data_IF_489657318399
#
_entry.id   IF_489657318399
#
_cell.length_a   1.000
_cell.length_b   1.000
_cell.length_c   1.000
_cell.angle_alpha   90.00
_cell.angle_beta   90.00
_cell.angle_gamma   90.00
#
_symmetry.space_group_name_H-M   'P 1'
#
loop_
_entity.id
_entity.type
_entity.pdbx_description
1 polymer ?
#
# COMPACT_ATOMS: atom_id res chain seq x y z
N UNK A 1 -20.96 -16.54 19.86
CA UNK A 1 -20.29 -15.89 19.43
C UNK A 1 -20.32 -13.89 19.46
N UNK A 2 -19.25 -13.50 19.83
CA UNK A 2 -19.16 -11.89 19.87
C UNK A 2 -18.78 -11.68 18.10
N UNK A 3 -19.59 -10.59 17.56
CA UNK A 3 -18.91 -10.03 16.26
C UNK A 3 -18.16 -8.64 16.31
N UNK A 4 -16.98 -8.73 16.38
CA UNK A 4 -16.42 -7.60 16.23
C UNK A 4 -16.26 -6.68 14.86
N UNK A 5 -16.41 -5.57 15.11
CA UNK A 5 -15.46 -5.02 13.64
C UNK A 5 -14.41 -4.37 14.16
N UNK A 6 -13.42 -4.32 13.15
CA UNK A 6 -11.89 -3.46 13.55
C UNK A 6 -12.01 -2.70 12.18
N UNK A 7 -11.36 -1.64 12.11
CA UNK A 7 -11.05 -0.85 11.03
C UNK A 7 -9.38 -0.67 11.21
N UNK A 8 -8.52 -0.73 10.04
CA UNK A 8 -7.07 -0.83 10.10
C UNK A 8 -6.73 0.49 9.23
N UNK A 9 -6.08 1.22 9.28
CA UNK A 9 -5.60 2.59 8.50
C UNK A 9 -3.87 2.10 8.10
N UNK A 10 -3.62 2.14 6.88
CA UNK A 10 -2.13 2.06 6.71
C UNK A 10 -2.00 3.60 5.94
N UNK A 11 -0.57 3.86 6.79
CA UNK A 11 -0.15 4.99 6.24
C UNK A 11 1.66 5.05 5.55
N UNK A 12 1.97 5.67 4.96
CA UNK A 12 3.20 5.76 4.52
C UNK A 12 3.47 7.52 4.20
N UNK A 13 4.09 8.24 5.20
CA UNK A 13 4.42 9.67 4.49
C UNK A 13 5.86 9.79 4.66
N UNK A 14 6.69 10.84 4.09
CA UNK A 14 7.41 11.32 4.38
C UNK A 14 8.21 12.20 5.47
N UNK A 15 9.09 11.93 6.38
CA UNK A 15 8.72 12.61 7.45
C UNK A 15 9.87 13.41 6.82
N UNK A 16 10.68 14.11 6.05
CA UNK A 16 11.74 14.66 5.27
C UNK A 16 12.96 15.22 6.39
N UNK A 17 13.07 14.18 7.00
CA UNK A 17 14.72 14.00 7.69
C UNK A 17 15.20 13.18 7.90
N UNK A 18 14.94 12.05 6.81
CA UNK A 18 15.81 10.69 6.98
C UNK A 18 16.06 10.49 5.54
N UNK A 19 17.55 10.49 5.22
CA UNK A 19 17.48 10.25 3.50
C UNK A 19 17.02 8.91 3.63
N UNK A 20 15.60 8.24 2.47
CA UNK A 20 15.24 7.24 2.88
C UNK A 20 15.47 6.14 2.17
N UNK A 21 16.06 5.40 3.12
CA UNK A 21 16.86 4.06 2.86
C UNK A 21 15.86 2.78 2.95
N UNK A 22 14.58 2.97 1.98
CA UNK A 22 13.89 2.21 2.15
C UNK A 22 13.25 2.52 0.60
N UNK A 23 12.88 3.06 0.13
CA UNK A 23 12.30 3.99 -0.76
C UNK A 23 11.89 2.67 -2.12
N UNK A 24 12.88 1.99 -2.36
CA UNK A 24 12.97 0.59 -3.31
C UNK A 24 12.13 -0.59 -3.20
N UNK A 25 12.03 -0.77 -1.03
CA UNK A 25 10.99 -1.48 -0.38
C UNK A 25 9.74 -1.20 -1.15
N UNK A 26 9.43 0.33 -1.21
CA UNK A 26 8.23 1.12 -1.77
C UNK A 26 7.57 0.33 -3.19
N UNK A 27 8.60 0.14 -4.18
CA UNK A 27 8.19 -0.25 -5.43
C UNK A 27 8.08 -1.82 -5.22
N UNK A 28 7.95 -2.53 -4.37
CA UNK A 28 7.16 -4.04 -4.09
C UNK A 28 6.37 -4.46 -3.08
N UNK A 29 5.62 -4.92 -3.37
CA UNK A 29 4.13 -5.29 -2.79
C UNK A 29 4.53 -5.83 -0.92
N UNK A 30 4.31 -5.06 -0.13
CA UNK A 30 4.44 -4.47 1.41
C UNK A 30 3.54 -5.08 2.09
N UNK A 31 3.54 -6.02 3.22
CA UNK A 31 2.70 -6.66 4.08
C UNK A 31 2.23 -5.47 4.83
N UNK A 32 0.77 -4.97 4.45
CA UNK A 32 0.59 -3.56 5.82
C UNK A 32 0.39 -3.99 7.40
N UNK A 33 0.81 -5.12 7.35
CA UNK A 33 0.59 -5.40 9.20
C UNK A 33 2.46 -5.87 9.91
N UNK A 34 2.89 -6.43 8.81
CA UNK A 34 4.19 -7.00 9.23
C UNK A 34 6.09 -6.04 8.48
N UNK A 35 5.75 -5.53 7.37
CA UNK A 35 6.98 -5.10 6.51
C UNK A 35 7.91 -4.36 7.47
N UNK A 36 7.02 -3.56 8.43
CA UNK A 36 8.13 -2.77 9.33
C UNK A 36 7.52 -1.07 8.33
N UNK A 37 7.55 -1.46 7.56
CA UNK A 37 6.63 0.51 6.64
C UNK A 37 5.75 0.43 7.02
N UNK A 38 5.68 2.01 6.95
CA UNK A 38 4.29 3.20 7.40
C UNK A 38 4.37 2.95 8.93
N UNK A 39 2.98 2.53 9.44
CA UNK A 39 2.63 1.99 10.47
C UNK A 39 2.12 0.73 10.91
N UNK A 40 3.25 -0.23 9.80
CA UNK A 40 2.89 -1.73 9.89
C UNK A 40 3.72 -2.05 11.77
N UNK A 41 2.53 -1.98 12.80
CA UNK A 41 3.57 -2.40 13.70
C UNK A 41 2.69 -3.62 14.46
N UNK A 42 2.21 -4.76 14.00
CA UNK A 42 1.84 -5.84 14.53
C UNK A 42 2.75 -6.95 14.37
N UNK A 43 3.00 -7.26 15.42
CA UNK A 43 3.76 -8.89 15.83
C UNK A 43 3.59 -10.05 15.51
N UNK A 44 2.13 -10.46 15.68
CA UNK A 44 1.37 -11.61 15.59
C UNK A 44 1.08 -11.92 14.31
N UNK A 45 1.32 -13.34 14.14
CA UNK A 45 1.05 -14.17 13.38
C UNK A 45 -0.41 -13.39 12.12
N UNK A 46 -0.45 -13.65 11.54
CA UNK A 46 -1.52 -13.32 10.54
C UNK A 46 -2.32 -14.04 10.14
N UNK A 47 -3.07 -15.01 11.53
CA UNK A 47 -4.07 -16.59 11.42
C UNK A 47 -5.38 -16.06 12.20
N UNK A 48 -6.37 -16.60 11.41
CA UNK A 48 -7.33 -16.81 12.12
C UNK A 48 -7.32 -18.02 12.89
N UNK A 49 -8.14 -18.00 14.09
CA UNK A 49 -8.10 -18.90 15.01
C UNK A 49 -9.43 -20.37 14.41
N UNK A 50 -8.87 -21.65 14.96
CA UNK A 50 -9.82 -22.67 14.54
C UNK A 50 -11.73 -22.07 14.98
N UNK A 51 -11.65 -21.24 15.65
CA UNK A 51 -13.31 -21.13 16.13
C UNK A 51 -13.73 -19.70 15.68
N UNK A 52 -12.85 -18.88 14.48
CA UNK A 52 -13.12 -17.86 14.26
C UNK A 52 -13.06 -17.56 12.80
N UNK A 53 -13.60 -17.03 12.07
CA UNK A 53 -13.32 -16.44 10.86
C UNK A 53 -13.19 -15.04 10.65
N UNK A 54 -12.58 -14.19 9.33
CA UNK A 54 -12.89 -13.05 9.59
C UNK A 54 -13.57 -12.28 7.76
N UNK A 55 -14.21 -11.91 8.20
CA UNK A 55 -14.99 -10.84 6.61
C UNK A 55 -14.50 -9.22 5.98
N UNK A 56 -13.65 -9.61 4.90
CA UNK A 56 -13.24 -8.15 4.68
C UNK A 56 -14.04 -8.10 4.42
N UNK A 57 -15.11 -6.58 4.09
CA UNK A 57 -15.97 -5.84 3.47
C UNK A 57 -15.60 -4.18 2.68
N UNK A 58 -14.90 -4.13 3.48
CA UNK A 58 -14.10 -2.67 2.81
C UNK A 58 -13.00 -2.43 3.09
N UNK A 59 -12.17 -2.50 1.51
CA UNK A 59 -10.79 -2.15 1.32
C UNK A 59 -10.77 -0.94 0.43
N UNK A 60 -9.86 0.11 0.37
CA UNK A 60 -9.60 0.75 -0.66
C UNK A 60 -8.35 1.40 -0.21
N UNK A 61 -7.27 1.99 -1.37
CA UNK A 61 -6.12 2.76 -1.58
C UNK A 61 -6.12 3.98 -2.14
N UNK A 62 -5.41 4.42 -1.53
CA UNK A 62 -4.80 5.96 -2.34
C UNK A 62 -5.25 6.40 -4.03
N UNK A 63 -5.90 6.66 -4.59
CA UNK A 63 -6.28 6.90 -5.87
C UNK A 63 -5.31 7.16 -6.78
N UNK A 64 -4.46 6.61 -7.02
CA UNK A 64 -2.97 7.17 -8.17
C UNK A 64 -3.75 8.33 -9.11
N UNK A 65 -3.39 9.83 -8.86
CA UNK A 65 -3.12 10.92 -10.31
C UNK A 65 -1.72 10.14 -11.40
N UNK A 66 -1.95 10.33 -11.99
CA UNK A 66 -0.78 10.28 -12.97
C UNK A 66 -0.51 12.41 -12.94
N UNK A 67 0.17 12.35 -12.29
CA UNK A 67 0.31 14.06 -12.21
C UNK A 67 2.21 14.29 -12.02
N UNK A 68 2.90 15.23 -12.37
CA UNK A 68 4.15 15.71 -12.18
C UNK A 68 4.31 16.79 -11.16
N UNK A 69 5.63 16.80 -10.33
CA UNK A 69 5.46 18.30 -9.20
C UNK A 69 4.54 17.99 -8.05
N UNK A 70 4.30 19.24 -7.41
CA UNK A 70 3.43 19.34 -5.91
C UNK A 70 2.18 18.53 -6.16
N UNK A 71 1.62 18.39 -7.94
CA UNK A 71 0.15 17.23 -7.22
C UNK A 71 0.50 16.02 -7.51
N UNK A 72 1.64 15.78 -7.62
CA UNK A 72 2.10 13.95 -7.84
C UNK A 72 1.03 13.38 -6.39
N UNK A 73 0.39 11.97 -6.99
CA UNK A 73 -0.55 11.39 -5.56
C UNK A 73 0.59 9.81 -6.33
N UNK A 74 1.06 8.82 -5.42
CA UNK A 74 1.43 7.58 -5.64
C UNK A 74 0.23 6.85 -5.73
N UNK A 75 0.26 6.08 -7.16
CA UNK A 75 -1.01 5.13 -6.96
C UNK A 75 -0.88 4.11 -5.98
N UNK A 76 -2.06 3.99 -5.19
CA UNK A 76 -2.11 2.60 -4.34
C UNK A 76 -2.45 1.46 -4.77
N UNK A 77 -1.75 0.35 -4.58
CA UNK A 77 -2.78 -1.22 -5.34
C UNK A 77 -2.71 -1.76 -3.71
N UNK A 78 -3.85 -2.55 -3.81
CA UNK A 78 -3.81 -3.41 -2.57
C UNK A 78 -4.36 -4.78 -3.04
N UNK A 79 -3.38 -5.84 -2.53
CA UNK A 79 -3.57 -7.60 -2.64
C UNK A 79 -3.85 -8.05 -1.16
N UNK A 80 -4.72 -9.42 -1.45
CA UNK A 80 -5.38 -10.14 -0.40
C UNK A 80 -4.57 -11.59 -0.59
N UNK A 81 -3.73 -11.92 0.36
CA UNK A 81 -3.19 -13.37 0.54
C UNK A 81 -3.74 -14.24 1.30
N UNK A 82 -4.78 -15.23 1.04
CA UNK A 82 -4.78 -16.00 1.75
C UNK A 82 -4.79 -17.58 2.14
N UNK A 83 -3.88 -18.27 2.57
CA UNK A 83 -3.32 -19.76 2.91
C UNK A 83 -2.61 -19.94 1.62
N UNK A 84 -2.87 -20.13 0.30
CA UNK A 84 -2.17 -20.45 -0.89
C UNK A 84 -2.82 -19.91 -2.06
N UNK A 85 -3.68 -19.21 -1.87
CA UNK A 85 -4.57 -18.38 -2.68
C UNK A 85 -3.94 -16.99 -2.85
N UNK A 86 -4.32 -16.03 -3.93
CA UNK A 86 -3.94 -14.64 -4.30
C UNK A 86 -4.76 -14.00 -5.07
N UNK A 87 -5.65 -13.01 -4.49
CA UNK A 87 -7.37 -12.87 -5.38
C UNK A 87 -6.98 -11.60 -6.51
N UNK A 88 -6.21 -11.13 -6.42
CA UNK A 88 -5.20 -10.33 -7.93
C UNK A 88 -4.18 -11.03 -8.59
N UNK A 89 -4.22 -12.02 -9.19
CA UNK A 89 -3.02 -12.49 -10.22
C UNK A 89 -3.16 -12.29 -11.57
N UNK A 90 -2.20 -12.12 -12.10
CA UNK A 90 -1.68 -11.79 -13.41
C UNK A 90 -2.14 -12.94 -14.06
N UNK A 91 -2.41 -13.11 -15.40
CA UNK A 91 -2.48 -13.84 -16.31
C UNK A 91 -1.92 -15.45 -16.44
N UNK A 92 -0.73 -14.91 -15.79
CA UNK A 92 0.30 -16.10 -16.02
C UNK A 92 0.34 -16.95 -14.41
N UNK A 93 -1.03 -16.54 -13.19
CA UNK A 93 -1.26 -17.16 -11.89
C UNK A 93 -0.19 -16.62 -11.21
N UNK A 94 0.53 -15.67 -11.24
CA UNK A 94 1.31 -15.19 -10.20
C UNK A 94 0.73 -14.07 -9.58
N UNK A 95 1.02 -13.61 -8.37
CA UNK A 95 0.85 -12.66 -7.88
C UNK A 95 1.02 -11.36 -8.07
N UNK A 96 -0.16 -10.32 -8.79
CA UNK A 96 -0.76 -8.79 -9.57
C UNK A 96 -0.28 -7.96 -8.70
N UNK A 97 -0.07 -7.13 -8.72
CA UNK A 97 -0.25 -5.86 -8.30
C UNK A 97 -1.65 -5.32 -7.14
N UNK A 98 -2.82 -6.07 -7.82
CA UNK A 98 -3.94 -6.04 -6.78
C UNK A 98 -4.39 -4.83 -7.35
N UNK A 99 -5.50 -3.91 -6.34
CA UNK A 99 -6.46 -3.92 -6.92
C UNK A 99 -6.46 -2.25 -7.15
N UNK A 100 -6.69 -1.69 -8.25
CA UNK A 100 -5.90 0.03 -7.44
C UNK A 100 -6.93 0.91 -6.99
N UNK A 101 -6.18 1.98 -6.35
CA UNK A 101 -7.26 3.12 -5.75
C UNK A 101 -7.93 3.82 -6.26
N UNK A 102 -7.84 3.42 -7.50
CA UNK A 102 -8.53 4.31 -9.11
C UNK A 102 -9.98 3.74 -8.87
N UNK A 103 -9.73 1.98 -8.69
CA UNK A 103 -11.03 1.64 -8.84
C UNK A 103 -12.00 1.34 -7.32
N UNK A 104 -11.31 2.12 -5.84
CA UNK A 104 -11.55 1.93 -4.54
C UNK A 104 -10.63 2.89 -3.99
N UNK A 105 -11.25 3.96 -4.14
CA UNK A 105 -10.38 5.29 -3.49
C UNK A 105 -10.86 5.35 -2.02
N UNK A 106 -9.19 5.77 -1.39
CA UNK A 106 -8.97 6.09 -0.14
C UNK A 106 -8.87 8.00 -0.22
N UNK A 107 -9.86 8.30 1.07
CA UNK A 107 -10.37 8.00 2.23
C UNK A 107 -11.93 8.12 1.65
N UNK A 108 -12.85 7.38 2.41
CA UNK A 108 -14.10 7.20 1.98
C UNK A 108 -14.90 8.47 2.96
N UNK A 109 -15.34 9.37 1.87
CA UNK A 109 -16.18 10.48 2.31
C UNK A 109 -17.39 11.25 1.61
N UNK A 110 -18.04 11.66 1.99
CA UNK A 110 -19.23 11.64 1.67
C UNK A 110 -19.26 12.46 0.61
N UNK A 111 -18.34 13.20 0.05
CA UNK A 111 -17.75 13.97 -1.09
C UNK A 111 -17.58 13.27 -2.52
N UNK A 112 -16.68 11.96 -2.32
CA UNK A 112 -16.53 11.41 -3.60
C UNK A 112 -16.95 10.26 -3.35
N UNK A 113 -17.73 9.83 -3.49
CA UNK A 113 -19.16 8.50 -3.85
C UNK A 113 -18.29 7.44 -3.17
N UNK A 114 -19.60 6.55 -2.32
CA UNK A 114 -19.50 5.82 -1.59
C UNK A 114 -18.60 4.90 -2.01
N UNK A 115 -17.55 3.88 -1.19
CA UNK A 115 -17.17 3.01 -1.45
C UNK A 115 -17.18 1.90 -2.69
N UNK A 116 -16.25 1.50 -3.87
CA UNK A 116 -16.44 0.26 -3.90
C UNK A 116 -16.53 -0.84 -2.90
N UNK A 117 -18.39 -0.84 -2.63
CA UNK A 117 -18.98 -1.86 -2.18
C UNK A 117 -18.59 -3.12 -2.99
N UNK A 118 -17.60 -3.79 -2.52
CA UNK A 118 -16.95 -5.12 -3.40
C UNK A 118 -18.34 -5.59 -2.88
N UNK A 119 -19.19 -5.98 -3.93
CA UNK A 119 -20.04 -6.70 -4.33
C UNK A 119 -19.83 -7.99 -3.85
N UNK A 120 -18.41 -8.77 -3.91
CA UNK A 120 -18.23 -9.85 -3.34
C UNK A 120 -17.37 -9.22 -1.71
N UNK A 121 -17.94 -10.30 -0.69
CA UNK A 121 -17.30 -10.20 0.63
C UNK A 121 -16.03 -11.01 0.59
N UNK A 122 -14.88 -10.51 0.92
CA UNK A 122 -13.56 -11.77 0.76
C UNK A 122 -13.56 -12.40 2.63
N UNK A 123 -13.96 -13.66 2.91
CA UNK A 123 -13.88 -14.57 3.89
C UNK A 123 -12.89 -15.62 3.91
N UNK A 124 -12.01 -15.06 4.80
CA UNK A 124 -10.97 -15.74 5.68
C UNK A 124 -11.24 -16.93 6.80
N UNK A 125 -11.56 -18.16 5.83
CA UNK A 125 -12.12 -19.37 6.79
C UNK A 125 -10.96 -19.69 8.56
N UNK A 126 -11.71 -20.22 8.90
CA UNK A 126 -11.08 -19.97 10.07
C UNK A 126 -9.85 -21.18 10.07
N UNK A 127 -8.48 -20.95 11.03
CA UNK A 127 -7.42 -21.68 10.73
C UNK A 127 -6.36 -21.36 9.77
N UNK A 128 -6.97 -20.37 9.20
CA UNK A 128 -5.87 -19.99 7.95
C UNK A 128 -5.26 -18.76 8.07
N UNK A 129 -3.52 -19.06 7.63
CA UNK A 129 -3.09 -17.96 7.19
C UNK A 129 -3.29 -17.00 6.22
N UNK A 130 -3.34 -15.94 6.49
CA UNK A 130 -3.77 -14.68 5.94
C UNK A 130 -2.78 -13.37 5.58
N UNK A 131 -2.78 -12.43 4.76
CA UNK A 131 -1.70 -11.28 4.78
C UNK A 131 -2.39 -10.15 3.39
N UNK A 132 -2.13 -8.53 3.66
CA UNK A 132 -3.02 -7.93 2.79
C UNK A 132 -1.99 -7.42 2.55
N UNK A 133 -1.24 -7.09 1.39
CA UNK A 133 -0.13 -6.56 1.03
C UNK A 133 -0.47 -5.21 -0.11
N UNK A 134 0.34 -4.03 0.12
CA UNK A 134 0.27 -2.89 -0.36
C UNK A 134 1.83 -2.29 -1.76
N UNK A 135 1.24 -2.40 -2.63
CA UNK A 135 2.00 -1.90 -3.79
C UNK A 135 1.97 -0.38 -3.82
N UNK A 136 3.01 0.29 -3.85
CA UNK A 136 2.96 2.04 -4.65
C UNK A 136 3.55 1.97 -5.89
N UNK A 137 2.87 1.99 -7.09
CA UNK A 137 3.00 2.79 -8.49
C UNK A 137 3.62 3.84 -8.49
N UNK A 138 4.24 3.68 -9.50
CA UNK A 138 5.33 5.53 -9.71
C UNK A 138 5.83 6.45 -8.06
N UNK A 139 6.47 5.28 -7.49
CA UNK A 139 6.57 5.76 -6.11
C UNK A 139 7.23 7.16 -5.61
N UNK A 140 7.89 7.49 -6.18
CA UNK A 140 8.78 8.98 -6.31
C UNK A 140 9.32 9.58 -7.72
N UNK A 141 9.15 10.72 -7.80
CA UNK A 141 9.66 11.76 -8.86
C UNK A 141 11.48 11.41 -8.40
N UNK A 142 12.13 11.59 -8.95
CA UNK A 142 13.74 11.82 -8.75
C UNK A 142 14.06 13.13 -8.15
N UNK A 143 14.12 13.58 -6.67
CA UNK A 143 14.39 14.45 -6.48
C UNK A 143 15.96 15.65 -7.56
N UNK A 144 15.18 16.50 -7.97
CA UNK A 144 16.13 17.01 -8.44
C UNK A 144 17.25 18.05 -7.23
N UNK A 145 18.38 16.99 -7.08
CA UNK A 145 18.99 17.17 -6.77
C UNK A 145 19.59 18.80 -6.79
N UNK A 146 19.39 20.04 -6.29
CA UNK A 146 19.78 21.28 -6.77
C UNK A 146 21.14 21.42 -6.64
N UNK A 147 21.79 20.55 -5.77
CA UNK A 147 23.55 20.57 -5.69
C UNK A 147 24.16 19.54 -6.54
N UNK A 148 25.20 20.19 -7.66
CA UNK A 148 26.10 18.82 -8.44
C UNK A 148 26.86 18.27 -7.61
N UNK A 149 26.70 17.31 -7.65
CA UNK A 149 27.93 16.32 -6.73
C UNK A 149 29.31 16.90 -7.29
N UNK A 150 29.85 17.28 -8.33
CA UNK A 150 31.05 18.01 -8.54
C UNK A 150 31.11 19.47 -8.55
N UNK A 151 31.66 20.25 -7.48
CA UNK A 151 31.80 21.48 -7.20
C UNK A 151 32.30 22.25 -8.63
N UNK A 152 31.08 23.12 -8.96
CA UNK A 152 31.44 24.12 -10.05
C UNK A 152 32.63 25.12 -9.63
N UNK A 153 34.41 24.91 -9.97
CA UNK A 153 35.40 25.28 -10.22
C UNK A 153 34.97 26.68 -11.01
N UNK A 154 34.76 28.41 -11.00
CA UNK A 154 34.62 28.82 -11.77
C UNK A 154 36.04 29.67 -11.29
N UNK A 155 37.15 29.28 -12.34
CA UNK A 155 38.59 29.31 -12.77
C UNK A 155 37.91 30.68 -13.14
N UNK A 156 38.63 32.22 -11.71
CA UNK A 156 38.10 33.67 -12.26
C UNK A 156 39.74 33.68 -12.69
N UNK A 157 40.42 33.68 -14.17
CA UNK A 157 41.33 34.13 -14.59
C UNK A 157 41.73 35.60 -14.20
N UNK A 158 42.74 35.81 -13.72
CA UNK A 158 43.12 36.73 -13.16
C UNK A 158 43.20 37.87 -14.39
#
# INVERSE_FOLDING_TARGET
MSVRRQCYQWEVADLGNLPPKRLSDLEDPQSIFTSGIGNATLKARLRTKPSEYIVIKYFGSTPGIYGKGANWVPGGYVNFSIGVTTFFTDPDGRPGAGLSGSAAPYPISTSYGPAFASDWDIEIPPDTDWDITYYISNAMVEPVELFPDAPISTLLLP
#
